data_IF_048681482209
#
_entry.id   IF_048681482209
#
_cell.length_a   1.000
_cell.length_b   1.000
_cell.length_c   1.000
_cell.angle_alpha   90.00
_cell.angle_beta   90.00
_cell.angle_gamma   90.00
#
_symmetry.space_group_name_H-M   'P 1'
#
loop_
_entity.id
_entity.type
_entity.pdbx_description
1 polymer ?
#
# COMPACT_ATOMS: atom_id res chain seq x y z
N UNK A 1 -13.66 13.34 21.17
CA UNK A 1 -12.29 12.96 19.99
C UNK A 1 -11.80 11.65 19.87
N UNK A 2 -11.43 10.78 20.97
CA UNK A 2 -10.93 9.93 21.20
C UNK A 2 -11.60 8.60 21.11
N UNK A 3 -12.81 8.54 21.40
CA UNK A 3 -14.00 7.56 21.31
C UNK A 3 -14.74 7.68 19.88
N UNK A 4 -14.56 8.79 19.24
CA UNK A 4 -15.18 8.79 17.87
C UNK A 4 -13.80 8.28 16.90
N UNK A 5 -12.89 8.14 17.21
CA UNK A 5 -11.47 7.83 16.59
C UNK A 5 -11.35 6.36 16.69
N UNK A 6 -11.48 5.99 18.10
CA UNK A 6 -11.83 4.41 18.53
C UNK A 6 -12.38 3.50 17.64
N UNK A 7 -13.90 4.14 17.91
CA UNK A 7 -14.96 3.71 17.35
C UNK A 7 -14.75 3.54 15.40
N UNK A 8 -14.57 4.63 14.87
CA UNK A 8 -14.49 4.97 13.25
C UNK A 8 -13.38 4.73 12.53
N UNK A 9 -12.44 4.56 13.22
CA UNK A 9 -10.94 4.53 12.63
C UNK A 9 -10.37 3.24 13.34
N UNK A 10 -10.06 2.99 14.71
CA UNK A 10 -9.02 1.73 15.21
C UNK A 10 -9.82 0.43 14.94
N UNK A 11 -10.99 0.22 15.63
CA UNK A 11 -11.19 -0.65 15.49
C UNK A 11 -11.58 -1.24 14.21
N UNK A 12 -12.59 -0.60 13.64
CA UNK A 12 -12.74 -1.23 12.12
C UNK A 12 -11.74 -1.78 11.36
N UNK A 13 -10.51 -1.21 11.41
CA UNK A 13 -9.08 -1.43 10.74
C UNK A 13 -8.24 -2.56 11.22
N UNK A 14 -8.55 -2.64 12.59
CA UNK A 14 -7.81 -3.59 13.37
C UNK A 14 -8.65 -5.21 13.26
N UNK A 15 -9.63 -4.99 13.32
CA UNK A 15 -10.76 -6.29 12.99
C UNK A 15 -10.38 -6.72 11.43
N UNK A 16 -10.31 -5.86 10.67
CA UNK A 16 -10.12 -5.91 9.33
C UNK A 16 -8.79 -6.56 8.90
N UNK A 17 -7.69 -6.17 9.50
CA UNK A 17 -6.39 -6.53 9.61
C UNK A 17 -6.47 -8.39 10.15
N UNK A 18 -6.89 -8.31 11.16
CA UNK A 18 -6.72 -9.66 12.10
C UNK A 18 -7.91 -10.66 10.78
N UNK A 19 -8.95 -10.23 9.82
CA UNK A 19 -9.53 -11.32 9.56
C UNK A 19 -8.93 -11.42 7.91
N UNK A 20 -7.73 -10.10 7.64
CA UNK A 20 -7.12 -10.48 6.11
C UNK A 20 -5.75 -10.10 6.40
N UNK A 21 -5.38 -11.02 6.96
CA UNK A 21 -4.06 -11.12 7.17
C UNK A 21 -2.78 -11.49 6.44
N UNK A 22 -2.95 -11.78 5.29
CA UNK A 22 -2.41 -12.07 4.44
C UNK A 22 -1.64 -10.85 3.38
N UNK A 23 -0.67 -10.84 2.82
CA UNK A 23 0.72 -9.84 2.53
C UNK A 23 -0.20 -9.12 1.07
N UNK A 24 -1.13 -9.81 0.35
CA UNK A 24 -2.04 -9.17 -0.81
C UNK A 24 -2.98 -8.01 -0.13
N UNK A 25 -3.46 -8.24 1.16
CA UNK A 25 -4.22 -6.77 1.42
C UNK A 25 -3.56 -6.00 2.44
N UNK A 26 -2.04 -5.74 2.53
CA UNK A 26 -1.05 -4.94 3.07
C UNK A 26 -1.69 -3.68 2.94
N UNK A 27 -1.60 -3.18 1.24
CA UNK A 27 -1.96 -1.67 0.72
C UNK A 27 -3.10 -1.68 0.76
N UNK A 28 -4.61 -2.26 1.11
CA UNK A 28 -5.74 -2.16 1.66
C UNK A 28 -5.69 -1.68 2.63
N UNK A 29 -5.23 -2.57 3.68
CA UNK A 29 -4.72 -1.82 4.90
C UNK A 29 -4.98 -0.51 5.22
N UNK A 30 -3.84 0.08 4.63
CA UNK A 30 -2.71 1.49 4.82
C UNK A 30 -3.97 2.03 4.26
N UNK A 31 -4.63 1.71 3.43
CA UNK A 31 -5.52 2.83 2.49
C UNK A 31 -6.98 2.77 3.21
N UNK A 32 -7.40 1.72 3.91
CA UNK A 32 -8.89 2.22 5.00
C UNK A 32 -8.50 2.55 6.30
N UNK A 33 -6.95 2.15 6.88
CA UNK A 33 -6.37 3.37 7.50
C UNK A 33 -6.60 5.36 7.19
N UNK A 34 -6.32 5.66 5.61
CA UNK A 34 -5.94 7.44 5.23
C UNK A 34 -7.54 7.37 5.09
N UNK A 35 -8.27 6.33 4.55
CA UNK A 35 -10.16 6.64 4.22
C UNK A 35 -10.51 7.21 5.49
N UNK A 36 -10.27 6.46 6.55
CA UNK A 36 -11.18 6.19 7.94
C UNK A 36 -10.79 7.68 8.45
N UNK A 37 -9.17 7.94 8.13
CA UNK A 37 -8.67 9.43 8.98
C UNK A 37 -9.31 10.05 8.53
N UNK A 38 -10.05 10.61 7.29
CA UNK A 38 -10.46 11.77 6.53
C UNK A 38 -11.96 12.38 7.18
N UNK A 39 -12.27 12.00 8.42
CA UNK A 39 -13.11 12.78 9.11
C UNK A 39 -12.76 13.77 10.01
N UNK A 40 -11.71 13.43 10.46
CA UNK A 40 -10.70 13.87 11.67
C UNK A 40 -10.26 15.62 11.56
N UNK A 41 -10.35 16.31 11.92
CA UNK A 41 -9.78 17.36 12.26
C UNK A 41 -8.33 17.82 11.90
N UNK A 42 -8.03 19.20 10.83
CA UNK A 42 -7.03 19.29 10.60
C UNK A 42 -5.51 19.25 11.20
N UNK A 43 -5.89 19.51 12.58
CA UNK A 43 -4.94 19.70 14.08
C UNK A 43 -4.88 18.28 14.22
N UNK A 44 -5.70 17.44 14.32
CA UNK A 44 -5.21 15.84 14.39
C UNK A 44 -4.63 15.15 13.43
N UNK A 45 -4.94 15.53 12.30
CA UNK A 45 -4.38 15.01 10.65
C UNK A 45 -3.35 15.34 10.76
N UNK A 46 -2.68 16.35 11.35
CA UNK A 46 -0.90 16.73 11.79
C UNK A 46 -0.38 15.86 12.39
N UNK A 47 -1.23 15.44 13.60
CA UNK A 47 -0.33 14.51 14.14
C UNK A 47 -0.27 13.11 13.95
N UNK A 48 -1.11 12.65 13.26
CA UNK A 48 -1.52 11.01 12.78
C UNK A 48 -0.87 10.76 11.61
N UNK A 49 -1.21 11.83 10.37
CA UNK A 49 -0.45 11.44 8.98
C UNK A 49 1.02 11.43 8.75
N UNK A 50 2.11 12.07 10.05
CA UNK A 50 3.23 11.45 10.49
C UNK A 50 3.28 9.98 10.97
N UNK A 51 2.59 9.60 11.97
CA UNK A 51 2.51 8.29 12.36
C UNK A 51 1.69 7.35 10.97
N UNK A 52 0.95 7.34 10.57
CA UNK A 52 0.52 6.81 9.24
C UNK A 52 1.66 6.49 8.62
N UNK A 53 2.35 7.40 8.11
CA UNK A 53 3.05 7.63 6.90
C UNK A 53 4.49 6.72 7.28
N UNK A 54 4.89 6.61 8.59
CA UNK A 54 6.17 5.64 9.24
C UNK A 54 5.99 4.56 9.46
N UNK A 55 4.66 4.21 9.51
CA UNK A 55 4.09 2.74 9.12
C UNK A 55 3.39 2.54 8.02
N UNK A 56 3.64 3.02 7.06
CA UNK A 56 3.80 2.21 5.84
C UNK A 56 4.71 1.38 5.21
N UNK A 57 4.98 0.46 5.73
CA UNK A 57 5.83 -0.58 5.19
C UNK A 57 5.31 -1.59 4.26
N UNK A 58 3.88 -1.79 5.08
CA UNK A 58 3.06 -2.41 4.20
C UNK A 58 2.58 -2.37 2.58
N UNK A 59 3.15 -1.08 2.40
CA UNK A 59 2.85 -0.11 1.08
C UNK A 59 3.82 -0.36 0.56
N UNK A 60 4.92 -1.29 1.17
CA UNK A 60 6.05 -1.22 -0.32
C UNK A 60 5.38 -1.71 -1.66
N UNK A 61 6.42 -1.20 -3.17
CA UNK A 61 6.13 -1.51 -4.18
C UNK A 61 5.78 -2.81 -4.46
N UNK A 62 6.63 -3.65 -4.00
CA UNK A 62 6.87 -5.08 -4.45
C UNK A 62 5.24 -5.67 -3.20
N UNK A 63 5.22 -5.29 -2.45
CA UNK A 63 3.61 -5.38 -2.19
C UNK A 63 1.93 -4.89 -2.49
N UNK A 64 3.01 -3.68 -3.41
CA UNK A 64 1.83 -3.60 -3.92
C UNK A 64 1.27 -4.37 -5.23
N UNK A 65 2.43 -4.10 -6.36
CA UNK A 65 2.13 -5.15 -7.02
C UNK A 65 1.77 -6.35 -6.56
N UNK A 66 2.02 -7.13 -5.89
CA UNK A 66 1.13 -8.67 -5.46
C UNK A 66 -0.26 -8.40 -5.16
N UNK A 67 -1.01 -6.96 -4.46
CA UNK A 67 -2.03 -6.55 -4.16
C UNK A 67 -2.82 -6.57 -5.61
N UNK A 68 -1.85 -5.78 -6.79
CA UNK A 68 -2.28 -5.66 -7.78
C UNK A 68 -2.96 -7.00 -8.53
N UNK A 69 -2.12 -7.90 -8.49
CA UNK A 69 -1.59 -8.69 -9.47
C UNK A 69 -3.21 -9.81 -9.16
N UNK A 70 -3.43 -10.03 -7.66
CA UNK A 70 -4.51 -10.50 -7.17
C UNK A 70 -5.99 -10.21 -7.36
N UNK A 71 -5.90 -8.47 -7.54
CA UNK A 71 -7.04 -8.00 -7.43
C UNK A 71 -8.13 -8.18 -8.18
N UNK A 72 -9.41 -8.30 -7.80
CA UNK A 72 -10.54 -8.21 -8.47
C UNK A 72 -10.64 -7.59 -9.94
N UNK A 73 -10.83 -6.55 -9.97
CA UNK A 73 -10.52 -5.79 -11.04
C UNK A 73 -9.25 -6.28 -12.04
N UNK A 74 -9.58 -6.98 -13.58
CA UNK A 74 -8.92 -7.59 -14.31
C UNK A 74 -7.64 -6.53 -14.69
N UNK A 75 -8.60 -5.08 -15.22
CA UNK A 75 -7.52 -4.27 -15.72
C UNK A 75 -6.57 -3.82 -14.42
N UNK A 76 -6.43 -4.20 -13.35
CA UNK A 76 -5.79 -4.06 -12.37
C UNK A 76 -4.86 -5.60 -12.05
N UNK A 77 -5.12 -6.42 -12.53
CA UNK A 77 -4.08 -7.44 -12.56
C UNK A 77 -2.98 -7.61 -13.55
N UNK A 78 -3.70 -7.11 -15.15
CA UNK A 78 -2.92 -6.51 -16.14
C UNK A 78 -2.06 -5.89 -16.13
N UNK A 79 -2.24 -4.58 -15.38
CA UNK A 79 -1.48 -3.43 -15.03
C UNK A 79 -0.40 -4.10 -14.33
N UNK A 80 -0.76 -4.72 -13.31
CA UNK A 80 0.05 -5.19 -12.20
C UNK A 80 1.33 -6.56 -12.67
N UNK A 81 1.07 -7.18 -13.84
CA UNK A 81 1.36 -7.98 -14.25
C UNK A 81 2.44 -7.33 -15.09
N UNK A 82 1.93 -6.20 -16.32
CA UNK A 82 2.93 -5.54 -16.82
C UNK A 82 4.01 -5.06 -16.02
N UNK A 83 3.63 -4.55 -15.02
CA UNK A 83 4.69 -3.73 -14.03
C UNK A 83 5.98 -4.38 -13.49
N UNK A 84 5.29 -5.53 -13.13
CA UNK A 84 6.01 -6.86 -12.42
C UNK A 84 7.61 -7.11 -13.93
N UNK A 85 6.71 -7.70 -15.01
CA UNK A 85 7.79 -7.64 -16.19
C UNK A 85 8.69 -6.61 -16.68
N UNK A 86 7.99 -5.20 -16.32
CA UNK A 86 9.27 -4.03 -16.22
C UNK A 86 10.02 -3.86 -15.24
N UNK A 87 9.71 -4.20 -14.28
CA UNK A 87 10.60 -4.67 -12.92
C UNK A 87 11.57 -5.68 -12.86
N UNK A 88 11.25 -6.74 -13.38
CA UNK A 88 12.17 -7.51 -13.52
C UNK A 88 13.46 -7.11 -14.94
N UNK A 89 13.08 -6.09 -15.75
CA UNK A 89 14.19 -5.67 -16.65
C UNK A 89 14.77 -5.30 -16.10
N UNK A 90 14.48 -4.52 -15.21
CA UNK A 90 15.26 -3.34 -14.39
C UNK A 90 16.16 -4.05 -13.41
N UNK A 91 16.37 -4.72 -13.19
CA UNK A 91 16.92 -6.25 -11.97
C UNK A 91 18.23 -5.25 -12.03
N UNK A 92 18.51 -4.45 -10.97
CA UNK A 92 19.77 -4.08 -10.67
C UNK A 92 20.51 -5.09 -9.05
N UNK A 93 21.69 -5.24 -9.22
CA UNK A 93 22.35 -6.11 -8.74
C UNK A 93 22.54 -5.87 -7.31
N UNK A 94 22.07 -4.47 -7.01
CA UNK A 94 22.26 -3.89 -5.62
C UNK A 94 21.34 -4.94 -4.17
N UNK A 95 21.64 -4.25 -3.50
CA UNK A 95 20.75 -4.82 -2.28
C UNK A 95 19.76 -4.19 -2.30
N UNK A 96 18.63 -4.69 -1.82
CA UNK A 96 17.16 -3.81 -2.27
C UNK A 96 17.13 -2.58 -0.64
N UNK A 97 17.08 -1.62 -1.04
CA UNK A 97 16.75 -0.97 0.40
C UNK A 97 15.06 -0.72 0.36
N UNK A 98 15.08 -1.13 1.67
CA UNK A 98 13.58 -0.99 2.25
C UNK A 98 13.06 -0.01 3.04
N UNK A 99 12.69 1.22 2.43
CA UNK A 99 12.09 2.62 2.57
C UNK A 99 10.68 2.69 2.89
N UNK A 100 10.45 3.54 3.86
CA UNK A 100 8.94 3.74 3.72
C UNK A 100 8.26 4.56 2.61
N UNK A 101 7.66 4.17 1.64
CA UNK A 101 6.52 4.53 0.41
C UNK A 101 6.11 6.22 0.80
N UNK A 102 6.41 7.12 0.41
CA UNK A 102 5.64 8.86 0.79
C UNK A 102 4.54 8.49 -0.14
N UNK A 103 3.33 8.19 0.74
CA UNK A 103 1.78 8.05 0.37
C UNK A 103 1.24 9.51 0.17
N UNK A 104 0.23 9.76 -0.83
CA UNK A 104 -0.26 10.51 -0.92
C UNK A 104 -2.02 10.62 -0.01
N UNK A 105 -2.27 10.81 0.93
CA UNK A 105 -3.46 10.91 2.04
C UNK A 105 -4.98 11.28 1.06
N UNK A 106 -4.76 11.96 -0.11
CA UNK A 106 -6.08 12.40 -0.72
C UNK A 106 -6.56 11.80 -1.80
N UNK A 107 -6.56 10.35 -1.68
CA UNK A 107 -6.43 9.36 -2.62
C UNK A 107 -8.04 8.75 -3.08
N UNK A 108 -8.53 8.17 -3.93
CA UNK A 108 -9.65 7.66 -3.92
C UNK A 108 -9.42 5.85 -4.22
N UNK A 109 -8.35 6.04 -4.87
CA UNK A 109 -7.67 4.29 -4.92
C UNK A 109 -6.38 3.70 -4.19
N UNK A 110 -6.36 2.60 -3.46
CA UNK A 110 -5.26 2.52 -3.22
C UNK A 110 -4.18 2.10 -3.85
N UNK A 111 -4.06 2.58 -5.24
CA UNK A 111 -3.10 1.82 -6.45
C UNK A 111 -2.48 3.79 -6.86
N UNK A 112 -3.43 4.42 -6.30
CA UNK A 112 -2.75 5.78 -6.26
C UNK A 112 -1.96 6.14 -4.91
N UNK A 113 -2.03 5.14 -3.86
CA UNK A 113 -1.33 5.89 -2.85
C UNK A 113 0.38 6.26 -3.01
N UNK A 114 0.91 5.53 -4.07
CA UNK A 114 2.23 5.74 -4.80
C UNK A 114 2.17 6.15 -5.57
N UNK A 115 3.52 6.81 -5.98
CA UNK A 115 3.42 7.47 -6.90
C UNK A 115 4.32 6.45 -7.79
N UNK A 116 4.03 6.32 -8.66
CA UNK A 116 5.20 5.55 -9.46
C UNK A 116 5.89 5.72 -10.53
N UNK A 117 5.81 7.31 -10.50
CA UNK A 117 7.10 7.68 -11.04
C UNK A 117 8.32 7.95 -10.33
N UNK A 118 8.20 8.28 -8.80
CA UNK A 118 9.14 8.74 -8.03
C UNK A 118 9.81 7.31 -7.38
N UNK A 119 9.31 5.92 -7.39
CA UNK A 119 9.62 5.07 -6.93
C UNK A 119 10.36 3.87 -7.66
N UNK A 120 11.66 3.37 -7.19
CA UNK A 120 12.28 2.31 -7.77
C UNK A 120 11.31 1.13 -7.55
N UNK A 121 11.44 0.40 -8.89
CA UNK A 121 10.26 -0.82 -9.12
C UNK A 121 11.54 -2.02 -7.99
N UNK A 122 11.04 -2.75 -7.77
CA UNK A 122 11.81 -4.05 -7.22
C UNK A 122 10.47 -5.43 -7.72
N UNK A 123 10.98 -6.68 -8.13
CA UNK A 123 9.86 -7.28 -9.07
C UNK A 123 9.60 -8.16 -6.92
N UNK A 124 8.40 -8.28 -6.81
CA UNK A 124 8.19 -9.07 -5.51
C UNK A 124 8.56 -10.33 -6.36
N UNK A 125 9.82 -11.06 -5.08
CA UNK A 125 10.77 -12.11 -5.18
C UNK A 125 9.47 -13.47 -5.24
N UNK A 126 8.42 -14.09 -5.00
CA UNK A 126 7.66 -14.38 -5.48
C UNK A 126 7.25 -14.50 -6.52
N UNK A 127 6.94 -13.61 -7.29
CA UNK A 127 6.84 -13.40 -8.36
C UNK A 127 7.94 -13.66 -9.52
N UNK A 128 9.36 -13.89 -9.25
CA UNK A 128 10.16 -14.25 -9.62
C UNK A 128 10.16 -15.31 -10.69
N UNK A 129 9.62 -16.12 -11.08
CA UNK A 129 9.18 -17.42 -11.43
C UNK A 129 8.25 -17.00 -12.53
N UNK A 130 7.46 -15.86 -12.59
CA UNK A 130 6.64 -15.60 -13.78
C UNK A 130 7.47 -15.13 -14.91
N UNK A 131 7.11 -16.06 -15.83
CA UNK A 131 7.41 -16.05 -17.10
C UNK A 131 6.54 -15.08 -18.36
N UNK A 132 6.93 -14.79 -19.77
CA UNK A 132 6.41 -14.20 -20.70
C UNK A 132 5.42 -15.08 -21.15
#
# INVERSE_FOLDING_TARGET
MLVSYIIKTYAPVWFDIKRCQLVKYGPKHIFNVVQTTRHLPDDIKRIIDPVIQRNTFFYHPENMLLAMIVDEREYLRELGYRRVLRAKSEITKSVRTFMTPLINFEVTDYIKLIDWTKCKLSPPSILESLTT
#
